data_IF_800806811875
#
_entry.id   IF_800806811875
#
_cell.length_a   1.000
_cell.length_b   1.000
_cell.length_c   1.000
_cell.angle_alpha   90.00
_cell.angle_beta   90.00
_cell.angle_gamma   90.00
#
_symmetry.space_group_name_H-M   'P 1'
#
loop_
_entity.id
_entity.type
_entity.pdbx_description
1 polymer ?
#
# COMPACT_ATOMS: atom_id res chain seq x y z
N UNK A 1 -12.55 15.44 -10.87
CA UNK A 1 -11.36 14.16 -11.34
C UNK A 1 -11.43 14.08 -12.64
N UNK A 2 -10.49 13.71 -13.51
CA UNK A 2 -11.54 13.74 -15.04
C UNK A 2 -11.56 11.65 -15.07
N UNK A 3 -13.21 11.38 -15.16
CA UNK A 3 -12.73 10.13 -15.12
C UNK A 3 -12.37 9.37 -16.46
N UNK A 4 -12.13 8.07 -16.28
CA UNK A 4 -11.51 6.83 -17.30
C UNK A 4 -12.22 6.66 -17.83
N UNK A 5 -12.07 6.07 -19.10
CA UNK A 5 -12.79 4.84 -19.91
C UNK A 5 -12.18 3.67 -20.59
N UNK A 6 -12.73 2.79 -20.02
CA UNK A 6 -12.57 1.10 -20.09
C UNK A 6 -13.63 0.91 -21.05
N UNK A 7 -13.06 -0.12 -21.95
CA UNK A 7 -13.73 -1.05 -23.05
C UNK A 7 -13.48 -2.61 -22.58
N UNK A 8 -14.34 -3.03 -22.28
CA UNK A 8 -14.26 -4.47 -21.85
C UNK A 8 -14.92 -5.51 -23.12
N UNK A 9 -14.00 -6.43 -23.65
CA UNK A 9 -14.92 -7.48 -24.62
C UNK A 9 -14.39 -8.39 -24.36
N UNK A 10 -15.52 -9.61 -24.56
CA UNK A 10 -15.52 -10.85 -24.34
C UNK A 10 -16.75 -11.24 -25.19
N UNK A 11 -16.52 -12.83 -25.34
CA UNK A 11 -17.82 -13.46 -26.11
C UNK A 11 -18.58 -13.78 -24.55
N UNK A 12 -17.97 -14.50 -23.77
CA UNK A 12 -18.99 -14.77 -22.11
C UNK A 12 -19.91 -13.87 -22.01
N UNK A 13 -21.34 -13.48 -22.30
CA UNK A 13 -21.78 -12.28 -21.68
C UNK A 13 -21.56 -12.15 -20.16
N UNK A 14 -21.73 -13.70 -19.45
CA UNK A 14 -22.02 -13.96 -18.19
C UNK A 14 -20.91 -13.08 -17.16
N UNK A 15 -19.26 -13.76 -17.71
CA UNK A 15 -18.36 -13.71 -17.17
C UNK A 15 -18.06 -11.92 -17.27
N UNK A 16 -18.35 -11.43 -18.52
CA UNK A 16 -18.41 -9.80 -19.31
C UNK A 16 -19.21 -8.58 -17.70
N UNK A 17 -20.71 -9.51 -17.85
CA UNK A 17 -20.96 -8.55 -16.74
C UNK A 17 -20.96 -8.89 -15.61
N UNK A 18 -20.56 -9.76 -14.80
CA UNK A 18 -19.90 -9.83 -13.58
C UNK A 18 -18.66 -8.89 -13.55
N UNK A 19 -17.70 -8.89 -13.76
CA UNK A 19 -16.79 -8.42 -14.21
C UNK A 19 -16.95 -6.73 -14.03
N UNK A 20 -18.05 -6.34 -15.18
CA UNK A 20 -18.18 -5.11 -15.41
C UNK A 20 -18.93 -4.63 -13.72
N UNK A 21 -20.43 -5.40 -13.38
CA UNK A 21 -20.93 -5.21 -12.55
C UNK A 21 -19.72 -4.92 -10.73
N UNK A 22 -18.61 -5.53 -10.89
CA UNK A 22 -17.32 -5.51 -9.75
C UNK A 22 -16.59 -4.66 -9.88
N UNK A 23 -16.38 -4.27 -11.55
CA UNK A 23 -15.30 -2.85 -11.70
C UNK A 23 -15.93 -1.45 -11.07
N UNK A 24 -17.44 -1.47 -11.26
CA UNK A 24 -18.33 -0.34 -11.35
C UNK A 24 -18.28 -0.08 -9.23
N UNK A 25 -18.81 -1.24 -8.90
CA UNK A 25 -18.89 -1.21 -7.74
C UNK A 25 -17.65 -0.93 -7.09
N UNK A 26 -16.10 -1.60 -7.28
CA UNK A 26 -14.73 -1.19 -7.04
C UNK A 26 -14.23 0.43 -7.36
N UNK A 27 -14.27 0.83 -8.39
CA UNK A 27 -13.69 1.77 -9.39
C UNK A 27 -14.76 2.87 -10.10
N UNK A 28 -15.74 3.66 -8.88
CA UNK A 28 -16.83 4.34 -9.71
C UNK A 28 -16.54 5.31 -11.08
N UNK A 29 -15.16 5.69 -10.37
CA UNK A 29 -13.95 6.30 -11.79
C UNK A 29 -13.83 6.08 -13.06
N UNK A 30 -14.02 4.61 -13.11
CA UNK A 30 -13.70 3.81 -14.41
C UNK A 30 -15.27 4.10 -15.06
N UNK A 31 -15.47 4.44 -15.91
CA UNK A 31 -16.36 4.64 -16.99
C UNK A 31 -16.33 3.09 -17.83
N UNK A 32 -17.56 2.34 -17.81
CA UNK A 32 -17.27 1.55 -19.17
C UNK A 32 -18.38 1.10 -20.17
N UNK A 33 -17.13 0.57 -21.31
CA UNK A 33 -18.05 -0.08 -22.00
C UNK A 33 -17.99 -1.22 -22.70
N UNK A 34 -19.15 -2.27 -22.80
CA UNK A 34 -19.12 -3.78 -22.72
C UNK A 34 -19.33 -4.11 -24.08
N UNK A 35 -18.67 -4.88 -24.68
CA UNK A 35 -19.23 -5.29 -26.00
C UNK A 35 -18.90 -7.09 -25.75
N UNK A 36 -19.79 -7.47 -26.51
CA UNK A 36 -19.62 -8.88 -26.53
C UNK A 36 -19.74 -9.99 -27.95
N UNK A 37 -19.77 -9.41 -28.82
CA UNK A 37 -19.68 -9.04 -30.07
C UNK A 37 -18.10 -8.26 -30.42
N UNK A 38 -17.31 -8.69 -31.44
CA UNK A 38 -16.08 -8.20 -32.11
C UNK A 38 -16.91 -7.03 -33.13
N UNK A 39 -17.89 -7.19 -33.78
CA UNK A 39 -17.63 -6.35 -35.02
C UNK A 39 -18.72 -5.08 -34.42
N UNK A 40 -19.33 -5.34 -33.33
CA UNK A 40 -19.90 -3.97 -32.58
C UNK A 40 -18.59 -3.35 -31.83
N UNK A 41 -17.37 -3.93 -31.05
CA UNK A 41 -16.61 -3.02 -30.98
C UNK A 41 -15.74 -2.09 -31.95
N UNK A 42 -15.92 -3.33 -33.27
CA UNK A 42 -14.82 -2.14 -34.40
C UNK A 42 -15.97 -1.08 -34.99
N UNK A 43 -17.52 -1.47 -34.74
CA UNK A 43 -18.22 -0.45 -35.51
C UNK A 43 -18.42 1.07 -34.56
N UNK A 44 -18.23 0.54 -33.26
CA UNK A 44 -17.94 2.18 -32.27
C UNK A 44 -16.32 2.22 -32.24
N UNK A 45 -15.30 1.66 -32.52
CA UNK A 45 -14.39 2.48 -32.38
C UNK A 45 -14.27 3.01 -34.08
N UNK A 46 -14.77 2.43 -35.14
CA UNK A 46 -14.74 2.77 -36.16
C UNK A 46 -15.65 4.45 -36.70
N UNK A 47 -17.02 4.38 -35.45
CA UNK A 47 -17.46 5.71 -35.76
C UNK A 47 -17.12 6.82 -34.38
N UNK A 48 -15.49 6.66 -34.33
CA UNK A 48 -15.14 7.95 -33.26
C UNK A 48 -14.71 7.59 -31.82
N UNK A 49 -15.74 6.10 -31.80
CA UNK A 49 -15.33 6.05 -30.26
C UNK A 49 -13.85 5.50 -29.77
N UNK A 50 -13.73 5.93 -28.33
CA UNK A 50 -12.32 5.87 -27.83
C UNK A 50 -12.34 5.28 -26.40
N UNK A 51 -11.25 5.16 -25.75
CA UNK A 51 -11.60 4.69 -24.62
C UNK A 51 -9.39 5.15 -24.14
N UNK A 52 -9.81 5.11 -22.49
CA UNK A 52 -7.82 4.93 -22.28
C UNK A 52 -7.22 3.54 -22.03
N UNK A 53 -8.32 2.58 -21.95
CA UNK A 53 -7.85 1.21 -21.82
C UNK A 53 -9.03 0.23 -22.22
N UNK A 54 -8.32 -0.39 -23.58
CA UNK A 54 -8.88 -1.64 -24.03
C UNK A 54 -8.51 -3.07 -23.35
N UNK A 55 -9.45 -3.71 -22.69
CA UNK A 55 -9.37 -5.03 -22.30
C UNK A 55 -10.24 -5.93 -23.31
N UNK A 56 -9.52 -6.85 -23.91
CA UNK A 56 -10.15 -7.85 -24.66
C UNK A 56 -9.79 -9.14 -24.56
N UNK A 57 -10.63 -10.03 -24.66
CA UNK A 57 -10.23 -11.42 -24.63
C UNK A 57 -9.81 -11.60 -25.76
N UNK A 58 -8.52 -12.74 -25.48
CA UNK A 58 -7.65 -12.93 -26.86
C UNK A 58 -8.32 -13.53 -27.90
N UNK A 59 -9.79 -14.13 -28.29
CA UNK A 59 -10.42 -14.33 -29.74
C UNK A 59 -10.57 -12.88 -30.17
N UNK A 60 -10.74 -11.69 -29.47
CA UNK A 60 -10.50 -10.35 -30.09
C UNK A 60 -9.76 -9.41 -30.74
N UNK A 61 -8.71 -10.07 -30.22
CA UNK A 61 -7.51 -9.32 -30.39
C UNK A 61 -6.99 -9.74 -31.96
N UNK A 62 -7.04 -8.78 -32.91
CA UNK A 62 -5.94 -9.02 -33.96
C UNK A 62 -5.54 -7.45 -34.49
N UNK A 63 -4.85 -7.48 -36.20
CA UNK A 63 -4.15 -6.48 -36.68
C UNK A 63 -5.21 -5.21 -36.67
N UNK A 64 -6.36 -5.38 -36.71
CA UNK A 64 -7.71 -4.01 -37.04
C UNK A 64 -7.43 -3.87 -36.15
N UNK A 65 -7.98 -4.36 -35.08
CA UNK A 65 -8.59 -3.77 -33.43
C UNK A 65 -7.27 -3.32 -33.09
N UNK A 66 -6.25 -3.51 -33.60
CA UNK A 66 -4.71 -2.85 -32.90
C UNK A 66 -4.23 -1.61 -33.16
N UNK A 67 -4.70 -1.50 -34.73
CA UNK A 67 -4.44 -0.49 -35.42
C UNK A 67 -5.78 0.76 -34.97
N UNK A 68 -6.98 0.42 -34.61
CA UNK A 68 -8.28 1.07 -34.24
C UNK A 68 -8.07 1.54 -33.07
N UNK A 69 -7.12 1.26 -31.75
CA UNK A 69 -7.15 1.44 -30.56
C UNK A 69 -5.72 2.21 -30.31
N UNK A 70 -4.73 2.45 -31.92
CA UNK A 70 -3.53 3.26 -31.15
C UNK A 70 -3.24 3.95 -30.24
N UNK A 71 -4.23 4.76 -29.56
CA UNK A 71 -3.67 5.48 -28.56
C UNK A 71 -4.07 5.43 -27.20
N UNK A 72 -4.43 3.76 -27.10
CA UNK A 72 -5.18 3.46 -26.09
C UNK A 72 -4.10 2.31 -25.49
N UNK A 73 -4.12 2.01 -23.67
CA UNK A 73 -3.42 0.78 -23.40
C UNK A 73 -4.10 -0.02 -23.92
N UNK A 74 -3.52 -0.97 -24.75
CA UNK A 74 -3.94 -2.03 -24.88
C UNK A 74 -3.70 -3.46 -24.36
N UNK A 75 -4.86 -4.34 -23.40
CA UNK A 75 -4.69 -5.63 -22.67
C UNK A 75 -5.77 -6.60 -23.49
N UNK A 76 -4.58 -7.66 -23.35
CA UNK A 76 -5.46 -8.78 -23.88
C UNK A 76 -5.81 -9.87 -22.35
N UNK A 77 -6.74 -10.40 -22.12
CA UNK A 77 -7.15 -10.93 -21.39
C UNK A 77 -7.32 -12.82 -21.44
N UNK A 78 -5.91 -13.20 -21.40
CA UNK A 78 -5.62 -14.23 -21.48
C UNK A 78 -6.04 -15.53 -20.81
N UNK A 79 -5.94 -17.05 -20.92
CA UNK A 79 -6.06 -17.88 -20.16
C UNK A 79 -4.60 -18.50 -20.19
N UNK A 80 -3.59 -18.73 -21.54
CA UNK A 80 -2.61 -19.35 -22.20
C UNK A 80 -1.65 -18.27 -21.59
N UNK A 81 -1.53 -17.29 -21.60
CA UNK A 81 -0.61 -16.37 -20.86
C UNK A 81 0.04 -16.08 -22.18
N UNK A 82 0.25 -16.62 -23.11
CA UNK A 82 1.50 -16.31 -24.18
C UNK A 82 1.57 -15.17 -24.65
N UNK A 83 2.19 -14.95 -25.59
CA UNK A 83 2.21 -13.50 -25.95
C UNK A 83 1.31 -12.61 -26.94
N UNK A 84 0.84 -11.40 -27.12
CA UNK A 84 0.38 -11.29 -27.89
C UNK A 84 0.80 -10.24 -28.62
N UNK A 85 1.31 -9.86 -29.43
CA UNK A 85 1.70 -9.01 -30.57
C UNK A 85 0.76 -7.65 -30.15
N UNK A 86 1.27 -6.52 -29.65
CA UNK A 86 1.22 -5.18 -29.25
C UNK A 86 0.09 -4.85 -28.23
N UNK A 87 -0.21 -6.27 -27.65
CA UNK A 87 -1.04 -6.59 -26.23
C UNK A 87 0.01 -6.07 -25.44
N UNK A 88 -0.20 -5.91 -24.07
CA UNK A 88 -0.05 -6.70 -22.64
C UNK A 88 -0.93 -7.57 -21.83
N UNK A 89 -0.59 -8.74 -21.57
CA UNK A 89 -1.34 -9.83 -21.91
C UNK A 89 -1.35 -9.93 -19.90
N UNK A 90 -2.78 -10.41 -19.48
CA UNK A 90 -3.84 -10.67 -18.13
C UNK A 90 -4.15 -11.68 -18.14
N UNK A 91 -3.86 -12.37 -17.19
CA UNK A 91 -4.72 -13.58 -16.74
C UNK A 91 -6.01 -13.44 -17.00
N UNK A 92 -6.49 -13.93 -17.36
CA UNK A 92 -8.06 -13.57 -17.81
C UNK A 92 -8.87 -14.68 -16.30
N UNK A 93 -8.68 -15.40 -16.06
CA UNK A 93 -9.53 -16.28 -14.59
C UNK A 93 -8.87 -16.72 -13.25
N UNK A 94 -8.70 -15.32 -12.51
CA UNK A 94 -8.45 -14.75 -11.55
C UNK A 94 -9.40 -14.01 -10.99
N UNK A 95 -9.52 -13.76 -9.12
CA UNK A 95 -10.68 -12.73 -8.77
C UNK A 95 -10.27 -11.37 -9.38
N UNK A 96 -11.57 -10.99 -9.77
CA UNK A 96 -11.93 -9.94 -10.17
C UNK A 96 -11.21 -8.47 -9.60
N UNK A 97 -10.79 -8.73 -8.46
CA UNK A 97 -10.01 -7.54 -7.47
C UNK A 97 -9.04 -7.85 -8.36
N UNK A 98 -7.79 -8.53 -8.61
CA UNK A 98 -6.95 -9.31 -8.96
C UNK A 98 -6.75 -8.35 -10.43
N UNK A 99 -7.90 -9.04 -11.25
CA UNK A 99 -8.00 -8.50 -12.54
C UNK A 99 -7.87 -6.82 -12.65
N UNK A 100 -8.89 -6.28 -11.98
CA UNK A 100 -9.04 -4.67 -11.95
C UNK A 100 -7.70 -4.41 -11.81
N UNK A 101 -6.89 -4.87 -11.00
CA UNK A 101 -5.89 -4.19 -10.25
C UNK A 101 -4.63 -3.98 -11.06
N UNK A 102 -4.59 -5.49 -12.13
CA UNK A 102 -3.55 -5.61 -12.84
C UNK A 102 -3.42 -4.72 -14.33
N UNK A 103 -5.37 -4.96 -14.35
CA UNK A 103 -5.42 -3.98 -15.84
C UNK A 103 -4.93 -2.19 -15.63
N UNK A 104 -5.21 -1.67 -14.40
CA UNK A 104 -4.83 -0.74 -13.66
C UNK A 104 -3.63 -0.61 -13.77
N UNK A 105 -2.97 -1.49 -12.79
CA UNK A 105 -1.06 -1.29 -13.60
C UNK A 105 -0.63 -1.06 -14.69
N UNK A 106 -1.02 -2.07 -15.77
CA UNK A 106 -0.78 -2.02 -16.70
C UNK A 106 -1.03 -0.20 -17.55
N UNK A 107 -2.31 -0.15 -17.23
CA UNK A 107 -2.30 1.36 -17.86
C UNK A 107 -1.06 2.20 -17.20
N UNK A 108 -1.14 2.06 -15.92
CA UNK A 108 -0.04 3.33 -15.22
C UNK A 108 1.08 3.18 -16.04
N UNK A 109 1.81 1.95 -16.18
CA UNK A 109 3.06 1.69 -16.40
C UNK A 109 3.21 1.99 -18.16
N UNK A 110 2.05 1.89 -19.12
CA UNK A 110 2.31 2.25 -20.26
C UNK A 110 1.85 3.81 -20.28
N UNK A 111 1.62 4.60 -19.22
CA UNK A 111 1.16 5.99 -19.57
C UNK A 111 1.90 6.75 -18.91
N UNK A 112 2.44 6.43 -17.57
CA UNK A 112 2.91 6.89 -16.80
C UNK A 112 1.81 7.55 -16.12
N UNK A 113 0.37 7.74 -15.90
CA UNK A 113 -0.31 8.12 -15.05
C UNK A 113 -0.73 6.49 -13.96
N UNK A 114 -0.30 7.65 -12.61
CA UNK A 114 -0.38 6.28 -11.55
C UNK A 114 -1.78 6.78 -10.88
N UNK A 115 -2.75 7.91 -11.37
CA UNK A 115 -3.87 8.10 -10.28
C UNK A 115 -4.89 7.41 -10.70
N UNK A 116 -5.33 6.36 -11.80
CA UNK A 116 -6.26 5.24 -11.72
C UNK A 116 -6.16 3.57 -10.70
N UNK A 117 -5.01 4.11 -10.27
CA UNK A 117 -4.49 2.52 -9.42
C UNK A 117 -5.46 2.86 -8.14
N UNK A 118 -5.84 4.22 -8.26
CA UNK A 118 -6.34 4.62 -6.86
C UNK A 118 -7.61 3.88 -6.79
N UNK A 119 -8.21 3.17 -7.38
CA UNK A 119 -9.51 2.19 -6.88
C UNK A 119 -9.33 2.02 -5.53
N UNK A 120 -10.27 1.47 -4.62
CA UNK A 120 -9.96 1.41 -3.06
C UNK A 120 -9.49 -0.13 -3.28
N UNK A 121 -8.23 -0.07 -3.45
CA UNK A 121 -7.98 -1.50 -2.96
C UNK A 121 -8.33 -1.66 -1.09
N UNK A 122 -8.85 -2.96 -1.31
CA UNK A 122 -9.05 -3.30 0.42
C UNK A 122 -7.90 -3.44 1.12
N UNK A 123 -6.62 -2.80 0.70
CA UNK A 123 -5.46 -3.09 1.53
C UNK A 123 -5.15 -1.82 2.03
N UNK A 124 -5.41 -2.02 3.31
CA UNK A 124 -4.37 -0.77 4.35
C UNK A 124 -3.54 -0.54 4.09
N UNK A 125 -2.73 0.58 4.08
CA UNK A 125 -1.46 0.96 4.24
C UNK A 125 -1.08 1.64 5.58
N UNK A 126 -0.46 1.05 6.20
CA UNK A 126 -0.30 1.79 7.84
C UNK A 126 1.41 1.98 8.18
N UNK A 127 1.46 3.16 8.52
CA UNK A 127 2.79 4.00 8.44
C UNK A 127 3.19 4.12 10.27
N UNK A 128 4.26 3.64 10.29
CA UNK A 128 4.50 4.05 11.77
C UNK A 128 5.97 5.09 11.55
N UNK A 129 5.68 6.64 11.94
CA UNK A 129 6.51 7.41 11.57
C UNK A 129 6.41 8.47 13.40
N UNK A 130 7.54 9.06 13.59
CA UNK A 130 7.82 9.92 14.62
C UNK A 130 9.09 10.53 14.75
N UNK A 131 9.36 12.15 14.38
CA UNK A 131 10.44 12.56 14.39
C UNK A 131 11.30 12.40 15.50
N UNK A 132 11.20 11.41 16.33
CA UNK A 132 11.83 10.60 17.86
C UNK A 132 12.63 9.67 17.73
N UNK A 133 13.70 9.84 17.44
CA UNK A 133 14.69 8.63 17.06
C UNK A 133 14.18 8.39 18.51
N UNK A 134 14.04 6.25 18.59
CA UNK A 134 14.38 6.08 20.01
C UNK A 134 12.38 6.06 20.23
N UNK A 135 11.67 6.52 19.40
CA UNK A 135 9.99 6.31 20.34
C UNK A 135 9.49 4.74 19.81
N UNK A 136 9.99 4.02 19.55
CA UNK A 136 9.93 2.75 19.70
C UNK A 136 9.17 2.19 18.01
N UNK A 137 9.05 3.35 16.84
CA UNK A 137 8.65 3.03 15.81
C UNK A 137 8.43 1.12 15.25
N UNK A 138 9.85 0.91 15.24
CA UNK A 138 9.95 -0.59 14.45
C UNK A 138 9.86 -1.42 16.10
N UNK A 139 9.36 -1.85 16.87
CA UNK A 139 8.60 -2.13 17.82
C UNK A 139 7.64 -2.54 17.92
N UNK A 140 6.62 -1.05 17.55
CA UNK A 140 5.47 -1.43 17.25
C UNK A 140 5.00 -1.63 15.95
N UNK A 141 5.70 -1.32 14.67
CA UNK A 141 5.20 -1.61 13.43
C UNK A 141 5.53 -3.00 13.41
N UNK A 142 6.36 -3.82 14.04
CA UNK A 142 6.65 -5.59 14.75
C UNK A 142 5.48 -6.05 15.21
N UNK A 143 5.08 -5.39 16.26
CA UNK A 143 4.20 -5.81 17.02
C UNK A 143 2.58 -5.85 16.34
N UNK A 144 2.72 -4.38 15.77
CA UNK A 144 1.66 -4.21 14.71
C UNK A 144 1.51 -5.52 13.73
N UNK A 145 2.39 -5.69 13.04
CA UNK A 145 2.46 -6.53 12.21
C UNK A 145 2.46 -8.46 12.75
N UNK A 146 2.47 -8.62 14.16
CA UNK A 146 2.34 -9.51 14.58
C UNK A 146 0.72 -9.91 14.85
N UNK A 147 0.53 -8.79 15.71
CA UNK A 147 -1.06 -8.67 16.32
C UNK A 147 -1.66 -8.98 15.15
N UNK A 148 -2.00 -7.98 14.06
CA UNK A 148 -2.63 -8.70 12.89
C UNK A 148 -2.78 -9.66 12.27
N UNK A 149 -1.51 -10.57 12.20
CA UNK A 149 -1.29 -11.70 11.56
C UNK A 149 -2.03 -12.74 12.67
N UNK A 150 -1.89 -12.61 14.14
CA UNK A 150 -2.50 -13.22 14.88
C UNK A 150 -4.12 -13.19 14.91
N UNK A 151 -4.67 -12.20 14.79
CA UNK A 151 -5.89 -11.51 14.26
C UNK A 151 -6.63 -12.32 12.93
N UNK A 152 -5.58 -13.03 12.43
CA UNK A 152 -5.96 -13.84 10.99
C UNK A 152 -6.18 -12.97 9.52
N UNK A 153 -5.47 -11.78 10.08
CA UNK A 153 -5.28 -10.72 8.81
C UNK A 153 -3.67 -11.31 8.12
N UNK A 154 -4.20 -11.26 6.08
CA UNK A 154 -2.85 -10.82 5.72
C UNK A 154 -2.14 -9.91 5.96
N UNK A 155 -0.99 -9.44 6.46
CA UNK A 155 -0.55 -8.74 6.79
C UNK A 155 1.02 -8.68 5.84
N UNK A 156 1.30 -7.58 5.64
CA UNK A 156 2.90 -7.34 4.92
C UNK A 156 3.64 -6.65 5.77
N UNK A 157 4.38 -6.59 6.00
CA UNK A 157 5.81 -5.71 6.82
C UNK A 157 6.60 -5.61 6.09
N UNK A 158 6.90 -4.50 5.67
CA UNK A 158 7.40 -3.40 4.94
C UNK A 158 8.95 -2.52 6.05
N UNK A 159 9.80 -3.01 5.98
CA UNK A 159 11.09 -2.31 6.66
C UNK A 159 11.46 -1.14 5.25
N UNK A 160 11.64 -0.04 5.30
CA UNK A 160 11.89 1.26 4.54
C UNK A 160 13.08 2.02 5.67
N UNK A 161 13.42 1.24 6.14
CA UNK A 161 15.00 1.77 7.24
C UNK A 161 16.14 1.74 6.05
N UNK A 162 16.61 2.96 6.06
CA UNK A 162 18.14 2.72 5.28
C UNK A 162 19.20 1.64 5.85
N UNK A 163 18.97 1.81 7.46
CA UNK A 163 19.59 0.27 7.61
C UNK A 163 19.23 -0.40 8.94
N UNK A 164 18.68 -1.52 8.23
CA UNK A 164 17.64 -2.60 8.57
C UNK A 164 17.74 -3.00 10.11
N UNK A 165 17.57 -2.44 10.55
CA UNK A 165 17.19 -2.75 11.97
C UNK A 165 16.65 -4.11 12.47
N UNK A 166 15.96 -4.83 11.98
CA UNK A 166 15.27 -6.27 11.87
C UNK A 166 16.54 -7.51 11.38
N UNK A 167 16.91 -7.11 11.00
CA UNK A 167 17.91 -7.90 10.18
C UNK A 167 18.77 -8.84 11.00
N UNK A 168 18.56 -10.37 11.02
CA UNK A 168 18.80 -11.25 11.97
C UNK A 168 17.90 -11.30 12.94
N UNK A 169 17.06 -11.12 12.76
CA UNK A 169 15.57 -11.68 13.76
C UNK A 169 14.59 -12.10 12.97
N UNK A 170 14.44 -11.43 11.99
CA UNK A 170 13.44 -11.99 11.16
C UNK A 170 14.77 -12.91 9.48
N UNK A 171 14.31 -14.21 9.85
CA UNK A 171 14.59 -15.16 8.92
C UNK A 171 15.40 -14.54 7.20
N UNK A 172 16.25 -14.89 6.75
CA UNK A 172 16.99 -14.41 5.41
C UNK A 172 15.60 -14.38 4.23
N UNK A 173 14.71 -13.64 3.43
CA UNK A 173 13.91 -14.34 2.25
C UNK A 173 14.78 -14.25 1.25
N UNK A 174 13.70 -15.01 0.13
CA UNK A 174 14.01 -15.18 -1.31
C UNK A 174 15.03 -14.21 -2.25
N UNK A 175 14.73 -13.16 -1.47
CA UNK A 175 15.33 -11.84 -2.62
C UNK A 175 14.84 -10.60 -1.25
N UNK A 176 15.64 -9.78 -1.77
CA UNK A 176 15.67 -8.46 -1.02
C UNK A 176 15.01 -7.00 -1.40
N UNK A 177 15.00 -6.25 -0.99
CA UNK A 177 14.25 -4.77 -1.02
C UNK A 177 15.04 -4.11 -1.75
N UNK A 178 16.16 -4.85 -2.23
CA UNK A 178 17.15 -3.88 -3.26
C UNK A 178 16.97 -4.53 -4.86
N UNK A 179 16.46 -6.16 -4.67
CA UNK A 179 15.77 -7.04 -5.73
C UNK A 179 14.79 -6.21 -6.52
N UNK A 180 13.67 -5.70 -5.57
CA UNK A 180 12.28 -4.90 -6.03
C UNK A 180 12.82 -3.28 -6.23
N UNK A 181 13.68 -3.15 -6.15
CA UNK A 181 13.96 -1.81 -6.06
C UNK A 181 14.38 -1.53 -7.38
N UNK A 182 15.96 -2.72 -8.34
CA UNK A 182 15.85 -3.38 -9.60
C UNK A 182 14.69 -3.19 -10.40
N UNK A 183 14.13 -4.03 -10.12
CA UNK A 183 12.51 -4.17 -10.59
C UNK A 183 11.92 -2.80 -11.37
N UNK A 184 11.61 -2.06 -10.30
CA UNK A 184 10.77 -0.87 -10.38
C UNK A 184 11.91 0.20 -11.45
N UNK A 185 13.38 -0.05 -11.65
CA UNK A 185 13.88 0.92 -12.14
C UNK A 185 14.01 0.39 -13.93
N UNK A 186 13.66 -1.17 -13.71
CA UNK A 186 13.91 -1.99 -15.10
C UNK A 186 12.90 -2.01 -16.33
N UNK A 187 12.33 -1.38 -17.00
CA UNK A 187 11.67 -1.53 -17.89
C UNK A 187 11.24 -2.65 -18.33
N UNK A 188 9.83 -3.27 -18.40
CA UNK A 188 9.02 -4.56 -18.86
C UNK A 188 9.33 -5.78 -17.62
N UNK A 189 9.43 -5.04 -16.47
CA UNK A 189 9.26 -6.38 -14.89
C UNK A 189 8.35 -5.68 -14.38
N UNK A 190 7.49 -6.66 -14.17
CA UNK A 190 6.43 -6.90 -13.01
C UNK A 190 7.11 -6.65 -11.62
N UNK A 191 6.72 -5.48 -11.38
CA UNK A 191 7.35 -5.84 -9.74
C UNK A 191 5.99 -6.43 -8.07
N UNK A 192 5.26 -6.68 -8.92
CA UNK A 192 4.29 -7.20 -7.82
C UNK A 192 4.89 -8.92 -7.81
N UNK A 193 5.26 -9.37 -8.90
CA UNK A 193 5.93 -10.81 -9.13
C UNK A 193 6.66 -10.68 -8.29
N UNK A 194 7.55 -9.71 -9.07
CA UNK A 194 9.28 -9.72 -8.11
C UNK A 194 9.26 -9.95 -7.04
N UNK A 195 8.22 -8.70 -6.20
CA UNK A 195 7.87 -8.43 -4.68
C UNK A 195 7.02 -9.82 -4.18
N UNK A 196 6.63 -10.72 -5.02
CA UNK A 196 5.71 -12.26 -4.18
C UNK A 196 7.01 -12.83 -4.49
N UNK A 197 7.34 -12.88 -5.06
CA UNK A 197 8.71 -14.15 -5.17
C UNK A 197 9.92 -13.80 -4.43
N UNK A 198 10.44 -12.35 -4.13
CA UNK A 198 11.16 -12.31 -3.02
C UNK A 198 10.60 -12.53 -1.29
N UNK A 199 9.08 -11.68 -0.99
CA UNK A 199 8.45 -12.07 0.12
C UNK A 199 8.50 -13.83 0.64
N UNK A 200 8.43 -13.70 2.00
CA UNK A 200 8.20 -14.52 2.81
C UNK A 200 7.63 -15.09 4.18
N UNK A 201 6.80 -15.88 4.35
CA UNK A 201 5.45 -15.67 5.31
C UNK A 201 6.99 -16.21 7.11
N UNK A 202 7.10 -14.80 7.97
CA UNK A 202 7.29 -15.16 9.18
C UNK A 202 6.23 -16.33 9.77
N UNK A 203 6.92 -17.34 10.28
CA UNK A 203 5.28 -18.82 10.64
C UNK A 203 4.94 -18.22 11.79
N UNK A 204 5.52 -17.59 12.75
CA UNK A 204 5.37 -17.38 14.22
C UNK A 204 4.40 -16.30 14.55
N UNK A 205 5.09 -15.20 13.74
CA UNK A 205 3.57 -13.86 13.77
C UNK A 205 3.10 -13.99 12.94
N UNK A 206 2.80 -14.61 11.65
CA UNK A 206 1.36 -14.74 10.96
C UNK A 206 1.92 -13.73 10.17
N UNK A 207 2.92 -12.74 9.61
CA UNK A 207 2.50 -11.87 8.59
C UNK A 207 4.11 -12.12 7.63
N UNK A 208 3.62 -11.47 6.43
CA UNK A 208 4.65 -11.75 5.12
C UNK A 208 5.79 -10.25 5.11
N UNK A 209 6.88 -10.71 4.57
CA UNK A 209 7.92 -9.33 4.80
C UNK A 209 9.06 -10.16 3.76
N UNK A 210 9.47 -8.86 3.34
CA UNK A 210 10.77 -9.00 2.62
C UNK A 210 12.32 -8.15 3.38
N UNK A 211 13.32 -8.78 3.12
CA UNK A 211 14.79 -8.31 3.89
C UNK A 211 14.86 -7.00 3.25
N UNK A 212 15.47 -5.88 4.28
CA UNK A 212 15.59 -4.67 4.02
C UNK A 212 16.81 -4.74 2.60
N UNK A 213 17.30 -3.65 2.53
CA UNK A 213 18.00 -3.18 1.24
C UNK A 213 19.53 -3.86 1.60
N UNK A 214 20.17 -4.20 0.52
CA UNK A 214 21.75 -4.84 0.95
C UNK A 214 23.01 -3.66 1.19
N UNK A 215 22.44 -2.81 0.64
CA UNK A 215 23.68 -1.50 0.78
C UNK A 215 22.45 0.11 0.81
N UNK A 216 23.39 1.08 2.20
CA UNK A 216 22.78 1.81 1.87
C UNK A 216 23.12 2.87 0.62
N UNK A 217 23.99 2.67 0.07
CA UNK A 217 24.01 3.37 -1.14
C UNK A 217 22.64 2.95 -2.50
N UNK A 218 22.36 1.75 -2.17
CA UNK A 218 21.11 1.57 -3.00
C UNK A 218 20.07 2.05 -2.50
N UNK A 219 19.76 2.19 -1.42
CA UNK A 219 18.82 3.20 -0.69
C UNK A 219 18.91 4.82 -0.84
N UNK A 220 19.88 5.13 -1.09
CA UNK A 220 20.19 6.54 -1.57
C UNK A 220 19.56 7.07 -2.28
N UNK A 221 20.03 6.05 -3.63
CA UNK A 221 20.09 6.43 -5.36
C UNK A 221 18.18 6.19 -5.71
N UNK A 222 17.17 5.29 -4.32
CA UNK A 222 16.06 5.57 -4.21
C UNK A 222 15.16 6.60 -4.22
N UNK A 223 14.38 7.21 -5.28
CA UNK A 223 13.37 8.75 -5.05
C UNK A 223 12.22 8.03 -4.51
N UNK A 224 11.29 9.21 -3.82
CA UNK A 224 10.52 9.27 -3.57
C UNK A 224 9.34 8.75 -4.44
N UNK A 225 8.95 8.81 -5.74
CA UNK A 225 8.46 8.46 -6.60
C UNK A 225 8.62 6.62 -7.15
N UNK A 226 9.75 6.24 -6.89
CA UNK A 226 9.77 5.26 -6.92
C UNK A 226 9.51 4.24 -5.44
N UNK A 227 9.08 5.04 -3.87
CA UNK A 227 8.67 4.26 -3.33
C UNK A 227 7.74 4.75 -3.19
N UNK A 228 7.05 5.34 -3.66
CA UNK A 228 5.70 5.59 -3.85
C UNK A 228 4.91 4.64 -4.65
N UNK A 229 5.83 3.99 -5.64
CA UNK A 229 5.27 3.26 -7.27
C UNK A 229 5.32 1.58 -6.09
N UNK A 230 6.33 1.45 -5.42
CA UNK A 230 6.24 0.29 -4.39
C UNK A 230 5.41 0.17 -3.21
N UNK A 231 4.76 1.32 -2.86
CA UNK A 231 3.79 1.16 -1.88
C UNK A 231 2.62 0.56 -2.39
N UNK A 232 2.15 1.75 -3.53
CA UNK A 232 0.97 1.38 -4.50
C UNK A 232 1.19 -0.08 -5.36
N UNK A 233 2.21 -0.61 -5.39
CA UNK A 233 2.13 -1.81 -6.13
C UNK A 233 1.55 -2.81 -4.94
N UNK A 234 2.60 -2.79 -3.80
CA UNK A 234 1.77 -3.82 -2.90
C UNK A 234 0.20 -3.58 -2.19
N UNK A 235 -0.07 -2.52 -2.23
CA UNK A 235 -1.58 -2.20 -1.96
C UNK A 235 -2.36 -2.41 -3.13
N UNK A 236 -2.04 -2.64 -4.38
CA UNK A 236 -2.83 -2.96 -5.37
C UNK A 236 -2.70 -4.45 -5.48
N UNK A 237 -1.56 -5.52 -5.22
CA UNK A 237 -1.91 -6.67 -5.77
C UNK A 237 -2.82 -7.21 -4.67
N UNK A 238 -3.74 -6.51 -4.09
CA UNK A 238 -5.01 -7.37 -2.94
C UNK A 238 -5.16 -9.00 -2.25
N UNK A 239 -3.51 -8.81 -2.23
CA UNK A 239 -3.13 -10.35 -1.69
C UNK A 239 -3.35 -10.52 -0.19
N UNK A 240 -2.89 -8.69 0.48
CA UNK A 240 -2.78 -8.48 1.66
C UNK A 240 -4.04 -7.50 2.36
N UNK A 241 -4.23 -7.85 3.29
CA UNK A 241 -5.69 -6.67 3.85
C UNK A 241 -4.83 -5.37 4.73
N UNK A 242 -3.61 -5.38 5.24
CA UNK A 242 -2.70 -4.79 5.79
C UNK A 242 -1.75 -4.68 5.23
N UNK A 243 -0.85 -3.53 5.24
CA UNK A 243 0.43 -3.41 4.98
C UNK A 243 1.17 -2.15 5.99
N UNK A 244 1.96 -3.02 7.10
CA UNK A 244 2.76 -2.60 8.22
C UNK A 244 4.28 -1.69 7.27
N UNK A 245 4.00 -0.62 7.36
CA UNK A 245 5.35 0.04 7.14
C UNK A 245 6.08 0.91 7.82
N UNK A 246 7.64 0.45 8.32
CA UNK A 246 8.59 0.85 8.95
C UNK A 246 9.39 2.23 8.09
N UNK A 247 9.64 3.34 8.72
CA UNK A 247 10.61 4.00 8.09
C UNK A 247 11.33 5.22 9.51
N UNK A 248 12.05 6.08 8.65
CA UNK A 248 13.60 6.44 9.38
C UNK A 248 12.35 7.63 10.45
N UNK A 249 13.28 8.03 11.12
CA UNK A 249 12.64 9.82 11.92
C UNK A 249 13.02 10.71 10.79
N UNK A 250 13.24 10.59 9.84
CA UNK A 250 13.84 11.98 8.69
C UNK A 250 12.37 11.56 8.50
N UNK A 251 12.26 13.31 7.77
CA UNK A 251 11.22 13.79 6.90
C UNK A 251 12.19 13.74 5.52
N UNK A 252 12.20 12.85 5.30
CA UNK A 252 12.78 13.17 3.62
C UNK A 252 11.83 12.86 2.60
N UNK A 253 12.37 12.87 1.55
CA UNK A 253 11.36 12.78 0.41
C UNK A 253 11.02 11.67 0.49
N UNK A 254 11.71 10.97 0.48
CA UNK A 254 11.20 9.13 0.48
C UNK A 254 10.04 8.72 1.56
N UNK A 255 10.20 9.46 2.68
CA UNK A 255 9.20 9.09 3.55
C UNK A 255 7.93 10.25 3.68
N UNK A 256 8.09 11.26 3.28
CA UNK A 256 6.81 12.06 2.44
C UNK A 256 6.64 11.31 1.78
N UNK A 257 7.11 10.67 1.01
CA UNK A 257 6.06 9.60 -0.29
C UNK A 257 5.70 8.27 0.23
N UNK A 258 6.07 7.98 1.48
CA UNK A 258 5.28 6.85 2.24
C UNK A 258 4.03 7.14 2.98
N UNK A 259 4.45 8.50 3.49
CA UNK A 259 3.36 9.41 4.74
C UNK A 259 2.14 9.61 3.58
N UNK A 260 2.28 10.04 2.40
CA UNK A 260 1.30 10.46 1.28
C UNK A 260 0.63 9.71 0.74
N UNK A 261 0.76 8.03 0.88
CA UNK A 261 0.49 6.79 0.19
C UNK A 261 -0.42 6.45 1.59
N UNK A 262 -0.12 6.47 2.85
CA UNK A 262 -0.74 5.85 3.90
C UNK A 262 -2.15 6.29 4.15
N UNK A 263 -2.88 5.72 4.55
CA UNK A 263 -4.24 5.27 5.28
C UNK A 263 -4.35 5.81 6.39
N UNK A 264 -3.15 5.63 7.58
CA UNK A 264 -3.20 5.80 8.76
C UNK A 264 -1.78 6.15 9.29
N UNK A 265 -1.36 7.32 9.91
CA UNK A 265 -0.11 6.87 10.53
C UNK A 265 0.12 7.38 11.95
N UNK A 266 0.24 5.80 12.62
CA UNK A 266 0.50 5.68 14.02
C UNK A 266 1.91 6.71 14.43
N UNK A 267 1.43 7.51 15.07
CA UNK A 267 2.78 8.41 15.58
C UNK A 267 3.20 7.82 16.97
N UNK A 268 3.98 6.88 17.26
CA UNK A 268 4.65 7.02 18.93
C UNK A 268 5.13 7.94 19.32
N UNK A 269 4.89 8.19 20.55
CA UNK A 269 5.42 9.39 21.58
C UNK A 269 5.84 9.02 22.92
N UNK A 270 6.77 9.31 23.71
CA UNK A 270 7.12 8.97 25.12
C UNK A 270 6.92 10.62 25.90
N UNK A 271 6.88 10.02 27.11
CA UNK A 271 6.20 10.53 28.05
C UNK A 271 7.74 11.70 28.33
N UNK A 272 8.59 11.76 27.53
CA UNK A 272 10.00 12.47 27.96
C UNK A 272 10.18 14.09 27.44
N UNK A 273 10.57 14.64 27.95
CA UNK A 273 10.56 16.32 27.62
C UNK A 273 11.42 16.48 25.91
N UNK A 274 12.60 15.72 25.87
CA UNK A 274 12.61 15.38 24.34
C UNK A 274 12.22 15.30 23.06
N UNK A 275 11.01 14.04 23.50
CA UNK A 275 10.57 13.43 22.46
C UNK A 275 9.13 14.45 22.29
N UNK A 276 8.78 14.93 23.43
CA UNK A 276 7.48 15.92 23.15
C UNK A 276 7.91 17.55 22.86
N UNK A 277 8.74 17.60 22.74
CA UNK A 277 9.38 18.99 22.00
C UNK A 277 9.91 19.03 20.36
N UNK A 278 10.29 17.37 20.65
CA UNK A 278 10.33 17.64 18.99
C UNK A 278 9.58 17.40 17.94
N UNK A 279 8.04 16.99 18.89
CA UNK A 279 6.93 16.59 18.36
C UNK A 279 6.13 18.02 17.88
N UNK A 280 6.38 18.71 19.39
CA UNK A 280 5.79 19.92 18.85
C UNK A 280 6.56 20.44 18.11
N UNK A 281 7.25 20.70 17.97
CA UNK A 281 8.68 21.47 16.42
C UNK A 281 8.05 20.98 15.53
N UNK A 282 8.17 19.93 15.31
CA UNK A 282 7.56 18.83 13.82
C UNK A 282 6.20 19.56 14.01
N UNK A 283 5.49 19.92 14.29
CA UNK A 283 4.10 20.36 14.08
C UNK A 283 3.45 21.46 13.67
N UNK A 284 4.25 21.81 14.85
CA UNK A 284 4.76 24.02 14.63
C UNK A 284 5.16 23.90 13.04
N UNK A 285 6.41 24.07 12.47
CA UNK A 285 7.14 23.83 11.34
C UNK A 285 6.20 22.81 9.76
N UNK A 286 5.69 22.41 10.16
CA UNK A 286 4.62 21.39 9.16
C UNK A 286 3.33 22.03 8.96
N UNK A 287 3.12 22.56 10.28
CA UNK A 287 1.44 23.19 10.09
C UNK A 287 1.34 24.80 9.09
N UNK A 288 2.70 25.17 8.82
CA UNK A 288 3.53 26.34 8.07
C UNK A 288 3.16 25.94 6.26
N UNK A 289 2.89 24.75 6.36
CA UNK A 289 2.71 24.50 5.06
C UNK A 289 1.95 23.43 4.32
N UNK A 290 1.07 24.16 3.54
CA UNK A 290 -0.75 23.01 3.82
C UNK A 290 -0.42 21.97 2.41
N UNK A 291 0.49 21.73 2.17
CA UNK A 291 0.95 20.41 1.65
C UNK A 291 1.19 19.35 2.40
N UNK A 292 1.46 19.36 3.59
CA UNK A 292 1.60 18.59 4.68
C UNK A 292 0.50 18.26 5.04
N UNK A 293 -0.82 19.24 4.94
CA UNK A 293 -2.20 19.04 6.21
C UNK A 293 -2.77 17.49 5.49
N UNK A 294 -2.74 17.14 4.49
CA UNK A 294 -3.55 15.50 4.10
C UNK A 294 -2.44 14.57 5.34
N UNK A 295 -1.08 14.93 5.42
CA UNK A 295 -0.74 13.51 6.28
C UNK A 295 -0.93 13.52 7.75
N UNK A 296 -1.20 15.20 8.24
CA UNK A 296 -1.80 15.38 9.66
C UNK A 296 -3.27 14.74 10.14
N UNK A 297 -3.88 14.85 8.94
CA UNK A 297 -5.51 14.41 9.03
C UNK A 297 -5.04 12.53 8.82
N UNK A 298 -4.23 12.13 8.66
CA UNK A 298 -4.21 10.80 8.49
C UNK A 298 -3.40 10.11 10.35
N UNK A 299 -3.24 11.18 11.04
CA UNK A 299 -1.91 10.79 12.02
C UNK A 299 -2.57 10.77 13.48
N UNK A 300 -2.15 10.17 13.96
CA UNK A 300 -2.77 9.65 15.34
C UNK A 300 -1.96 9.00 16.22
N UNK A 301 -1.83 9.43 17.69
CA UNK A 301 -0.69 9.05 18.34
C UNK A 301 -1.38 8.07 19.32
N UNK A 302 -0.01 7.56 19.40
CA UNK A 302 0.54 6.08 20.52
C UNK A 302 0.83 6.20 21.48
N UNK A 303 0.79 6.57 22.82
CA UNK A 303 1.50 7.06 23.89
C UNK A 303 2.33 5.36 24.44
N UNK A 304 3.44 5.60 23.30
CA UNK A 304 4.44 4.41 23.60
C UNK A 304 5.41 4.46 25.35
N UNK A 305 5.91 3.23 25.42
CA UNK A 305 6.33 3.05 26.87
C UNK A 305 5.70 4.20 27.90
N UNK A 306 4.23 3.84 27.95
CA UNK A 306 3.67 4.67 29.39
C UNK A 306 3.67 3.64 30.89
N UNK A 307 4.13 4.43 31.56
CA UNK A 307 3.51 3.70 32.85
C UNK A 307 2.57 2.74 33.09
N UNK A 308 2.45 2.16 34.59
CA UNK A 308 1.23 1.40 34.57
C UNK A 308 0.50 1.89 35.16
N UNK A 309 1.05 3.48 35.49
CA UNK A 309 -0.14 4.27 35.89
C UNK A 309 -0.95 5.19 35.03
N UNK A 310 -0.48 5.20 33.77
CA UNK A 310 -0.90 5.77 32.46
C UNK A 310 -0.56 6.82 32.04
N UNK A 311 -0.96 7.78 31.11
CA UNK A 311 -0.03 8.53 30.61
C UNK A 311 0.69 9.36 31.62
N UNK A 312 2.10 10.24 31.15
CA UNK A 312 2.83 10.77 31.93
C UNK A 312 2.44 12.11 32.68
N UNK A 313 2.73 12.77 33.16
CA UNK A 313 2.41 14.25 33.86
C UNK A 313 2.56 15.32 32.08
N UNK A 314 3.84 15.19 32.11
CA UNK A 314 4.82 15.86 31.19
C UNK A 314 3.98 16.42 30.06
N UNK A 315 3.85 14.69 29.68
CA UNK A 315 2.83 14.62 28.25
C UNK A 315 1.51 15.06 27.97
N UNK A 316 0.51 14.96 29.19
CA UNK A 316 -0.61 15.88 29.76
C UNK A 316 -0.39 17.11 29.59
N UNK A 317 0.90 17.99 30.66
CA UNK A 317 0.94 18.87 30.36
C UNK A 317 1.26 19.94 29.41
N UNK A 318 1.81 18.98 28.43
CA UNK A 318 2.37 19.33 27.06
C UNK A 318 1.18 20.34 26.03
N UNK A 319 0.08 19.69 26.34
CA UNK A 319 -0.89 19.75 25.33
C UNK A 319 -0.72 19.46 23.90
N UNK A 320 -0.26 18.30 23.90
CA UNK A 320 0.50 17.38 22.34
C UNK A 320 -0.61 16.61 22.12
N UNK A 321 -1.80 16.31 22.76
CA UNK A 321 -2.41 15.32 22.51
C UNK A 321 -3.70 15.88 22.29
N UNK A 322 -3.89 16.95 22.74
CA UNK A 322 -5.13 18.50 21.68
C UNK A 322 -4.92 18.06 20.75
N UNK A 323 -3.82 18.29 19.92
CA UNK A 323 -3.05 18.68 18.46
C UNK A 323 -3.86 17.72 17.67
N UNK A 324 -3.49 15.86 17.79
CA UNK A 324 -3.67 15.01 16.90
C UNK A 324 -4.35 14.08 17.72
N UNK A 325 -5.61 13.10 17.53
CA UNK A 325 -6.01 12.34 18.20
C UNK A 325 -4.66 11.06 18.44
N UNK A 326 -5.11 10.64 19.60
CA UNK A 326 -4.73 9.03 20.36
C UNK A 326 -5.28 7.98 19.59
N UNK A 327 -4.80 7.45 19.75
CA UNK A 327 -5.14 5.71 18.99
C UNK A 327 -4.93 4.89 20.19
N UNK A 328 -4.05 5.31 21.11
CA UNK A 328 -3.82 4.49 22.74
C UNK A 328 -2.32 4.68 23.39
N UNK A 329 -2.16 3.73 24.15
CA UNK A 329 -1.46 3.82 24.84
C UNK A 329 -0.70 2.23 25.18
N UNK A 330 0.50 2.36 24.94
CA UNK A 330 1.54 0.93 24.86
C UNK A 330 2.32 1.14 26.14
N UNK A 331 2.01 0.13 27.55
CA UNK A 331 2.91 -0.07 28.43
C UNK A 331 4.41 -0.68 28.06
N UNK A 332 5.15 0.40 29.03
CA UNK A 332 6.38 -0.30 29.03
C UNK A 332 6.59 -2.07 29.25
N UNK A 333 6.83 -2.75 28.93
CA UNK A 333 7.17 -4.29 29.46
C UNK A 333 8.90 -4.75 29.40
N UNK A 334 8.96 -5.10 30.18
CA UNK A 334 10.24 -5.48 30.91
C UNK A 334 10.34 -7.17 30.12
N UNK A 335 9.50 -7.74 29.49
CA UNK A 335 9.45 -9.05 28.91
C UNK A 335 9.59 -8.80 27.45
N UNK A 336 9.67 -7.77 26.79
CA UNK A 336 10.09 -7.84 25.31
C UNK A 336 11.33 -7.00 24.93
N UNK A 337 12.44 -8.17 25.24
CA UNK A 337 13.79 -7.45 25.34
C UNK A 337 14.50 -7.52 23.81
N UNK A 338 13.79 -8.41 23.08
CA UNK A 338 14.33 -8.66 21.78
C UNK A 338 12.64 -8.71 20.72
N UNK A 339 13.12 -7.85 19.47
CA UNK A 339 12.19 -8.13 18.51
C UNK A 339 11.35 -9.87 18.32
N UNK A 340 12.13 -10.55 18.38
CA UNK A 340 11.78 -12.31 18.41
C UNK A 340 10.84 -12.32 19.69
N UNK A 341 11.05 -11.89 20.48
CA UNK A 341 9.80 -12.04 21.60
C UNK A 341 8.69 -11.13 21.11
N UNK A 342 8.80 -10.35 20.59
CA UNK A 342 7.65 -9.31 19.66
C UNK A 342 7.19 -10.10 19.38
N UNK A 343 7.47 -10.79 18.05
CA UNK A 343 7.09 -11.27 17.06
C UNK A 343 6.21 -13.00 17.69
N UNK A 344 6.65 -13.58 18.88
CA UNK A 344 6.21 -14.45 18.96
C UNK A 344 5.01 -14.60 20.14
N UNK A 345 5.09 -13.42 20.99
CA UNK A 345 3.72 -12.54 21.11
C UNK A 345 2.56 -11.73 20.45
N UNK A 346 2.75 -12.36 19.37
CA UNK A 346 1.37 -11.69 18.86
C UNK A 346 0.31 -11.72 19.29
N UNK A 347 -0.20 -12.92 19.72
CA UNK A 347 -1.47 -12.95 20.40
C UNK A 347 -2.12 -12.02 21.58
N UNK A 348 -1.06 -12.68 22.26
CA UNK A 348 -0.92 -11.05 23.46
C UNK A 348 -0.87 -9.69 22.76
N UNK A 349 -0.03 -9.28 22.43
CA UNK A 349 -0.04 -7.92 22.17
C UNK A 349 -1.34 -7.50 21.10
N UNK A 350 -1.76 -8.83 20.53
CA UNK A 350 -3.23 -8.47 19.80
C UNK A 350 -4.23 -7.46 21.03
N UNK A 351 -4.70 -7.99 22.07
CA UNK A 351 -5.04 -7.73 23.42
C UNK A 351 -4.77 -5.90 23.29
N UNK A 352 -3.59 -5.77 23.30
CA UNK A 352 -3.48 -4.28 23.81
C UNK A 352 -3.29 -3.61 22.50
N UNK A 353 -3.10 -3.98 21.58
CA UNK A 353 -3.37 -3.42 19.99
C UNK A 353 -4.44 -3.57 19.37
N UNK A 354 -5.50 -4.05 19.78
CA UNK A 354 -6.73 -4.40 19.37
C UNK A 354 -7.69 -2.59 19.19
N UNK A 355 -7.32 -1.95 19.99
CA UNK A 355 -7.97 -0.69 19.85
C UNK A 355 -7.84 0.29 18.08
N UNK A 356 -6.09 0.09 18.37
CA UNK A 356 -5.46 0.25 17.15
C UNK A 356 -5.91 -0.24 15.87
N UNK A 357 -5.73 -1.59 15.78
CA UNK A 357 -6.42 -2.31 15.12
C UNK A 357 -7.95 -2.23 14.42
N UNK A 358 -8.51 -2.06 15.24
CA UNK A 358 -10.00 -1.38 14.98
C UNK A 358 -9.81 0.23 14.42
N UNK A 359 -9.27 0.72 15.05
CA UNK A 359 -9.06 2.09 13.83
C UNK A 359 -8.65 1.80 12.37
N UNK A 360 -7.62 1.11 11.91
CA UNK A 360 -7.22 0.64 10.75
C UNK A 360 -8.46 0.53 9.99
N UNK A 361 -9.27 -0.10 10.32
CA UNK A 361 -10.46 -0.53 9.73
C UNK A 361 -11.98 -0.02 9.56
N UNK A 362 -11.63 1.16 10.67
CA UNK A 362 -12.92 2.13 10.34
C UNK A 362 -13.16 3.14 9.23
N UNK A 363 -14.24 3.05 8.72
CA UNK A 363 -14.55 3.96 7.58
C UNK A 363 -14.12 5.30 8.54
N UNK A 364 -13.82 6.12 7.64
CA UNK A 364 -14.05 7.44 7.72
C UNK A 364 -14.89 7.91 7.50
N UNK A 365 -16.37 7.71 8.01
CA UNK A 365 -17.55 7.96 8.18
C UNK A 365 -17.78 9.21 8.87
N UNK A 366 -18.32 9.96 7.79
CA UNK A 366 -18.58 11.22 7.27
C UNK A 366 -18.52 12.00 9.03
N UNK A 367 -17.88 13.18 9.16
CA UNK A 367 -18.50 14.12 10.07
C UNK A 367 -19.89 14.90 9.41
N UNK A 368 -20.90 14.18 9.70
CA UNK A 368 -21.65 14.62 10.04
C UNK A 368 -22.50 15.56 10.61
N UNK A 369 -22.08 16.97 11.21
CA UNK A 369 -22.71 17.82 11.98
C UNK A 369 -21.54 18.44 12.83
#
# INVERSE_FOLDING_TARGET
MVKKQLILADRDELYLTNLSNYFMEKNPQLEQNIFTKKEKLIDYLENGGSADILAVDESFADAKLQALAADMTKIVLSSSMEPVEGYEVVKKYQKSESLLNEILLKYAESTGKTDVIRGKSNTRAVVFYSPAGGSGKTTLSLAMASACGAAGLRTFYLNLEEIDSVKGTLAPSAGTLSDVFLALKTKGMNVGVKLAACAVQERTGGFYYLSGVESISEYEEITGDEIRRLVETICSLSEYDVVIIDVTSSFSEKTLAVLNEADIVFTPVLSEENSIAKMIRFLDEASLHEKYNGIFNKMTFVVNQSAVSGVGKELLESGLLNRIPCSGAVAASPVFKKYSDIIRSGSLLRQTLDPMIQTIFKEQGGQNL
#
